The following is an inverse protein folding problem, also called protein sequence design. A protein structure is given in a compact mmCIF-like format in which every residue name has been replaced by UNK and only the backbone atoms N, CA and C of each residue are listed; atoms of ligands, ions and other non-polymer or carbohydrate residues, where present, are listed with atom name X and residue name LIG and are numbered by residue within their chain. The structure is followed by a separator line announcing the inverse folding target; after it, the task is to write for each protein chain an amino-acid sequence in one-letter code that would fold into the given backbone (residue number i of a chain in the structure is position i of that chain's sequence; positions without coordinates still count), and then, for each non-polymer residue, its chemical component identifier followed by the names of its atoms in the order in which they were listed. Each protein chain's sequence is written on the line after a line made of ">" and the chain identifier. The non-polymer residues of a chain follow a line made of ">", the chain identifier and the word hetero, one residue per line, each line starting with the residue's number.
data_IF_723765521487
#
_entry.id   IF_723765521487
#
_cell.length_a   1.000
_cell.length_b   1.000
_cell.length_c   1.000
_cell.angle_alpha   90.00
_cell.angle_beta   90.00
_cell.angle_gamma   90.00
#
_symmetry.space_group_name_H-M   'P 1'
#
loop_
_entity.id
_entity.type
_entity.pdbx_description
1 polymer ?
#
# COMPACT_ATOMS: atom_id res chain seq x y z
N UNK A 1 4.33 10.81 -16.45
CA UNK A 1 4.11 11.33 -14.55
C UNK A 1 4.86 9.43 -14.48
N UNK A 2 5.31 8.60 -15.02
CA UNK A 2 5.21 7.19 -14.64
C UNK A 2 7.03 7.55 -13.91
N UNK A 3 8.04 7.78 -14.87
CA UNK A 3 9.36 8.38 -14.84
C UNK A 3 9.35 8.64 -13.05
N UNK A 4 8.60 9.19 -12.83
CA UNK A 4 8.51 9.95 -11.47
C UNK A 4 7.75 9.67 -10.24
N UNK A 5 7.26 8.40 -10.38
CA UNK A 5 6.63 7.63 -9.55
C UNK A 5 7.54 6.23 -8.73
N UNK A 6 7.91 5.79 -8.01
CA UNK A 6 7.57 4.54 -6.95
C UNK A 6 6.82 4.04 -6.96
N UNK A 7 6.44 2.51 -7.29
CA UNK A 7 5.24 1.97 -6.67
C UNK A 7 5.85 1.38 -5.16
N UNK A 8 4.91 1.13 -4.29
CA UNK A 8 5.48 0.83 -2.68
C UNK A 8 4.38 -0.83 -2.77
N UNK A 9 4.27 -1.61 -2.36
CA UNK A 9 3.61 -2.41 -2.05
C UNK A 9 3.58 -2.74 -0.76
N UNK A 10 3.17 -2.73 0.61
CA UNK A 10 2.81 -2.81 2.14
C UNK A 10 2.26 -4.61 1.79
N UNK A 11 3.15 -5.61 1.92
CA UNK A 11 3.22 -6.99 1.87
C UNK A 11 3.18 -7.79 3.42
N UNK A 12 3.33 -6.50 4.31
CA UNK A 12 3.42 -7.12 5.83
C UNK A 12 2.49 -7.28 6.27
N UNK A 13 1.93 -8.56 7.05
CA UNK A 13 0.56 -8.58 7.87
C UNK A 13 0.53 -9.86 8.45
N UNK A 14 0.87 -10.29 9.75
CA UNK A 14 0.70 -11.29 10.25
C UNK A 14 -0.98 -11.41 10.47
N UNK A 15 -1.18 -12.49 9.59
CA UNK A 15 -2.71 -12.90 9.46
C UNK A 15 -2.77 -14.45 10.39
N UNK A 16 -2.82 -13.78 11.72
CA UNK A 16 -3.29 -14.62 12.77
C UNK A 16 -4.30 -15.67 12.61
N UNK A 17 -5.31 -14.84 11.51
CA UNK A 17 -6.50 -15.18 10.85
C UNK A 17 -6.59 -16.65 9.33
N UNK A 18 -5.58 -16.85 9.21
CA UNK A 18 -4.97 -17.47 7.63
C UNK A 18 -3.57 -18.73 8.20
N UNK A 19 -3.50 -19.31 9.30
CA UNK A 19 -2.53 -20.43 9.88
C UNK A 19 -1.32 -19.96 9.27
N UNK A 20 -0.78 -18.59 9.64
CA UNK A 20 0.50 -18.37 9.61
C UNK A 20 1.06 -18.30 8.43
N UNK A 21 0.03 -18.71 7.18
CA UNK A 21 0.78 -18.23 5.74
C UNK A 21 0.73 -16.71 5.72
N UNK A 22 1.48 -15.93 4.81
CA UNK A 22 1.72 -14.97 4.05
C UNK A 22 0.55 -14.56 3.22
N UNK A 23 -0.15 -13.61 3.80
CA UNK A 23 -1.38 -13.26 3.27
C UNK A 23 -1.32 -12.91 1.55
N UNK A 24 -0.29 -12.42 1.92
CA UNK A 24 0.15 -11.85 0.10
C UNK A 24 0.26 -12.77 -0.73
N UNK A 25 0.31 -13.99 -0.89
CA UNK A 25 -0.10 -15.07 -1.52
C UNK A 25 -1.38 -15.79 -1.69
N UNK A 26 -2.26 -15.80 -0.77
CA UNK A 26 -3.67 -16.22 -0.91
C UNK A 26 -4.29 -15.67 -2.21
N UNK A 27 -5.44 -16.68 -2.82
CA UNK A 27 -5.60 -16.27 -3.88
C UNK A 27 -6.90 -15.71 -3.77
N UNK A 28 -6.88 -14.46 -4.83
CA UNK A 28 -8.41 -14.07 -4.91
C UNK A 28 -8.85 -14.12 -6.57
N UNK A 29 -9.68 -14.76 -6.61
CA UNK A 29 -10.24 -15.19 -7.86
C UNK A 29 -9.20 -15.77 -8.94
N UNK A 30 -8.39 -17.20 -8.15
CA UNK A 30 -7.85 -17.81 -9.06
C UNK A 30 -5.79 -16.80 -8.97
N UNK A 31 -5.79 -15.50 -8.63
CA UNK A 31 -4.38 -14.78 -8.69
C UNK A 31 -3.92 -14.57 -7.25
N UNK A 32 -2.84 -14.66 -7.17
CA UNK A 32 -2.03 -14.24 -5.43
C UNK A 32 -2.65 -12.71 -5.23
N UNK A 33 -2.93 -12.15 -4.36
CA UNK A 33 -2.92 -10.86 -3.84
C UNK A 33 -2.05 -9.58 -4.01
N UNK A 34 -0.84 -10.35 -3.51
CA UNK A 34 0.02 -9.53 -4.22
C UNK A 34 0.46 -9.04 -5.67
N UNK A 35 0.28 -10.25 -6.60
CA UNK A 35 0.28 -9.84 -8.09
C UNK A 35 -0.99 -8.62 -8.48
N UNK A 36 -2.11 -9.40 -7.72
CA UNK A 36 -3.31 -8.11 -8.23
C UNK A 36 -2.75 -6.61 -7.40
N UNK A 37 -1.88 -6.39 -6.73
CA UNK A 37 -1.69 -5.24 -5.61
C UNK A 37 -1.09 -4.68 -6.85
N UNK A 38 0.46 -5.84 -7.37
CA UNK A 38 1.30 -4.69 -8.32
C UNK A 38 0.61 -4.64 -9.58
N UNK A 39 0.05 -4.97 -10.31
CA UNK A 39 -0.83 -5.04 -11.81
C UNK A 39 -1.92 -4.13 -11.48
N UNK A 40 -2.35 -3.37 -10.39
CA UNK A 40 -3.24 -2.06 -10.11
C UNK A 40 -2.56 -1.11 -10.51
N UNK A 41 -1.46 -0.86 -10.53
CA UNK A 41 -0.20 0.60 -10.76
C UNK A 41 0.58 0.29 -11.53
N UNK A 42 1.50 -0.66 -12.24
CA UNK A 42 2.35 -1.25 -12.41
C UNK A 42 2.55 -0.19 -13.82
N UNK A 43 1.55 0.00 -14.82
CA UNK A 43 1.63 1.01 -15.87
C UNK A 43 2.05 2.39 -15.05
N UNK A 44 1.40 2.79 -13.87
CA UNK A 44 2.30 4.22 -13.83
C UNK A 44 3.14 4.53 -13.14
N UNK A 45 4.31 3.65 -12.38
CA UNK A 45 5.67 3.76 -11.76
C UNK A 45 6.53 3.22 -13.13
N UNK A 46 7.66 3.73 -12.40
CA UNK A 46 8.60 3.75 -13.04
C UNK A 46 9.62 2.22 -13.04
N UNK A 47 9.30 1.56 -11.19
CA UNK A 47 9.50 0.55 -11.01
C UNK A 47 8.95 0.36 -9.71
N UNK A 48 8.82 -0.88 -9.05
CA UNK A 48 7.90 -1.22 -7.63
C UNK A 48 8.81 -1.77 -6.59
N UNK A 49 8.95 -1.76 -5.68
CA UNK A 49 9.17 -1.82 -4.56
C UNK A 49 8.02 -3.55 -3.09
N UNK A 50 8.32 -4.66 -3.31
CA UNK A 50 7.65 -5.29 -2.16
C UNK A 50 8.50 -4.66 -0.54
N UNK A 51 7.29 -4.65 0.18
CA UNK A 51 7.90 -4.54 1.61
C UNK A 51 7.13 -5.52 2.54
N UNK A 52 7.82 -6.41 2.84
CA UNK A 52 7.32 -7.87 3.18
C UNK A 52 7.76 -7.75 4.85
N UNK A 53 7.45 -8.20 5.56
CA UNK A 53 8.25 -9.40 7.06
C UNK A 53 8.20 -10.67 7.10
N UNK A 54 7.97 -11.25 5.64
CA UNK A 54 8.33 -12.63 5.24
C UNK A 54 9.62 -12.74 4.98
N UNK A 55 9.77 -14.26 4.41
CA UNK A 55 10.94 -14.26 3.76
C UNK A 55 10.73 -13.89 2.60
N UNK A 56 12.22 -13.12 1.95
CA UNK A 56 12.47 -12.33 0.49
C UNK A 56 12.34 -13.53 -0.51
N UNK A 57 12.75 -15.05 -0.16
CA UNK A 57 12.80 -15.48 -1.33
C UNK A 57 11.30 -16.25 -1.68
N UNK A 58 10.15 -15.57 -0.65
CA UNK A 58 9.08 -16.26 -1.04
C UNK A 58 8.62 -15.67 -2.64
N UNK A 59 9.30 -14.46 -2.88
CA UNK A 59 8.71 -13.21 -3.47
C UNK A 59 9.61 -13.45 -4.87
N UNK A 60 10.80 -13.87 -5.06
CA UNK A 60 11.94 -14.31 -6.15
C UNK A 60 11.09 -14.22 -7.34
N UNK A 61 9.97 -14.89 -7.55
CA UNK A 61 9.08 -15.28 -8.77
C UNK A 61 8.51 -13.82 -9.24
N UNK A 62 8.53 -12.52 -8.21
CA UNK A 62 7.64 -10.88 -8.89
C UNK A 62 8.84 -10.59 -9.43
N UNK A 63 8.69 -10.03 -10.36
CA UNK A 63 9.66 -8.87 -11.45
C UNK A 63 10.17 -7.92 -10.78
N UNK A 64 10.60 -7.61 -9.27
CA UNK A 64 10.36 -6.33 -8.42
C UNK A 64 11.34 -6.68 -7.78
N UNK A 65 11.99 -4.96 -6.84
CA UNK A 65 12.55 -5.28 -5.55
C UNK A 65 11.62 -5.39 -4.74
N UNK A 66 12.54 -6.37 -4.03
CA UNK A 66 11.90 -7.02 -2.70
C UNK A 66 12.66 -6.16 -1.03
N UNK A 67 11.89 -5.94 -0.35
CA UNK A 67 12.56 -5.52 1.02
C UNK A 67 12.35 -6.35 2.23
N UNK A 68 12.78 -6.63 3.25
CA UNK A 68 12.37 -6.51 4.67
C UNK A 68 12.43 -5.69 5.38
N UNK A 69 11.45 -5.63 5.81
CA UNK A 69 11.02 -5.01 7.38
C UNK A 69 11.69 -5.08 8.57
N UNK A 70 12.96 -5.49 8.50
CA UNK A 70 13.86 -6.15 9.88
C UNK A 70 13.58 -5.33 10.74
N UNK A 71 13.86 -3.98 10.55
CA UNK A 71 14.60 -2.79 11.36
C UNK A 71 13.17 -2.86 12.27
N UNK A 72 11.31 -2.87 12.34
CA UNK A 72 10.37 -1.89 13.00
C UNK A 72 9.42 -3.36 13.14
N UNK A 73 9.70 -4.66 12.76
CA UNK A 73 9.06 -5.75 12.93
C UNK A 73 7.51 -5.68 13.90
N UNK A 74 6.49 -5.77 12.86
CA UNK A 74 4.91 -5.66 13.22
C UNK A 74 4.18 -3.91 13.85
N UNK A 75 5.56 -2.77 13.74
CA UNK A 75 5.15 -1.86 13.94
C UNK A 75 3.81 -0.90 13.02
N UNK A 76 3.45 -2.13 12.17
CA UNK A 76 2.23 -1.72 11.30
C UNK A 76 3.34 -0.63 9.66
N UNK A 77 2.15 0.03 9.01
CA UNK A 77 2.36 0.19 7.69
C UNK A 77 3.27 1.20 7.66
N UNK A 78 3.73 1.91 8.89
CA UNK A 78 4.99 2.97 9.12
C UNK A 78 6.16 2.54 8.94
N UNK A 79 6.20 1.02 9.66
CA UNK A 79 7.34 0.41 9.56
C UNK A 79 8.01 0.15 7.94
N UNK A 80 7.37 -0.55 7.20
CA UNK A 80 7.33 -0.43 5.79
C UNK A 80 7.86 0.87 5.35
N UNK A 81 7.13 1.79 5.24
CA UNK A 81 7.62 3.41 4.60
C UNK A 81 8.69 3.53 5.56
N UNK A 82 9.62 3.46 6.23
CA UNK A 82 10.74 3.87 6.86
C UNK A 82 11.47 3.14 6.54
N UNK A 83 11.18 1.56 6.35
CA UNK A 83 12.68 0.41 5.92
C UNK A 83 13.04 1.06 4.05
N UNK A 84 12.57 1.48 3.54
CA UNK A 84 12.73 1.99 2.43
C UNK A 84 12.88 3.47 1.68
N UNK A 85 12.62 4.54 2.83
CA UNK A 85 12.55 5.78 2.50
C UNK A 85 14.35 5.93 2.25
N UNK A 86 15.08 5.87 2.44
CA UNK A 86 16.58 6.46 1.92
C UNK A 86 16.53 5.59 0.45
N UNK A 87 16.06 4.52 0.52
CA UNK A 87 16.26 3.83 -1.12
C UNK A 87 15.41 4.45 -2.42
N UNK A 88 14.56 5.07 -2.04
CA UNK A 88 13.24 5.72 -2.79
C UNK A 88 14.47 7.35 -3.97
N UNK A 89 14.38 6.83 -5.06
CA UNK A 89 14.99 7.90 -5.72
C UNK A 89 13.91 8.68 -6.88
N UNK A 90 12.98 8.55 -7.05
CA UNK A 90 11.71 9.05 -7.44
C UNK A 90 11.18 10.40 -6.53
N UNK A 91 10.47 11.50 -7.54
CA UNK A 91 10.36 12.61 -6.33
C UNK A 91 8.91 11.75 -5.78
N UNK A 92 8.02 11.05 -6.31
CA UNK A 92 6.80 10.82 -5.75
C UNK A 92 6.52 9.32 -5.62
N UNK A 93 5.98 8.44 -4.57
CA UNK A 93 5.52 7.42 -4.34
C UNK A 93 3.96 7.12 -4.40
N UNK A 94 3.69 6.00 -4.85
CA UNK A 94 2.52 5.48 -4.84
C UNK A 94 2.38 4.13 -3.93
N UNK A 95 1.55 3.94 -2.97
CA UNK A 95 1.88 3.19 -1.74
C UNK A 95 0.76 2.53 -1.73
N UNK A 96 0.71 1.16 -1.65
CA UNK A 96 -0.78 0.59 -1.72
C UNK A 96 -0.37 -0.62 -0.56
N UNK A 97 -1.45 -1.32 0.27
CA UNK A 97 -1.87 -2.49 0.94
C UNK A 97 -1.49 -3.88 -0.47
N UNK A 98 -1.21 -4.93 -0.05
CA UNK A 98 -1.31 -6.65 -0.45
C UNK A 98 -2.89 -6.68 -0.65
N UNK A 99 -3.79 -5.97 0.50
CA UNK A 99 -4.79 -6.70 0.11
C UNK A 99 -5.97 -6.29 -0.08
N UNK A 100 -5.66 -5.42 -0.60
CA UNK A 100 -7.13 -4.20 -1.88
C UNK A 100 -6.96 -4.80 -3.03
N UNK A 101 -7.50 -6.04 -3.34
CA UNK A 101 -7.52 -6.84 -4.90
C UNK A 101 -8.52 -6.02 -5.89
N UNK A 102 -9.28 -4.80 -5.73
CA UNK A 102 -10.39 -4.08 -6.37
C UNK A 102 -10.16 -2.62 -6.71
N UNK A 103 -9.11 -2.08 -6.48
CA UNK A 103 -7.94 -1.29 -6.68
C UNK A 103 -7.90 -0.97 -8.50
N UNK A 104 -8.99 -0.05 -9.11
CA UNK A 104 -8.97 0.31 -10.48
C UNK A 104 -7.30 1.13 -10.65
N UNK A 105 -7.06 0.48 -11.81
CA UNK A 105 -5.42 0.87 -12.73
C UNK A 105 -5.40 2.27 -12.32
N UNK A 106 -6.64 3.17 -12.53
CA UNK A 106 -5.82 4.88 -12.58
C UNK A 106 -5.96 5.50 -11.19
N UNK A 107 -6.15 4.58 -10.20
CA UNK A 107 -5.93 4.86 -8.98
C UNK A 107 -4.73 5.88 -8.43
N UNK A 108 -3.70 5.52 -9.13
CA UNK A 108 -2.70 6.30 -8.78
C UNK A 108 -2.50 7.51 -9.66
N UNK A 109 -2.89 7.53 -10.52
CA UNK A 109 -3.07 9.11 -11.74
C UNK A 109 -3.97 9.67 -11.06
N UNK A 110 -5.08 9.29 -10.43
CA UNK A 110 -6.13 10.08 -9.79
C UNK A 110 -5.73 11.18 -8.61
N UNK A 111 -4.94 10.05 -7.72
CA UNK A 111 -4.47 10.39 -6.30
C UNK A 111 -3.48 11.52 -6.80
N UNK A 112 -2.45 11.29 -7.93
CA UNK A 112 -1.79 12.27 -7.99
C UNK A 112 -1.66 13.65 -8.82
N UNK A 113 -3.32 13.66 -9.38
CA UNK A 113 -3.57 14.71 -9.93
C UNK A 113 -4.26 15.60 -9.16
N UNK A 114 -5.12 14.73 -7.93
CA UNK A 114 -5.71 15.29 -6.82
C UNK A 114 -4.86 15.97 -5.65
N UNK A 115 -3.16 15.44 -5.67
CA UNK A 115 -2.61 15.97 -4.37
C UNK A 115 -1.82 17.32 -5.17
N UNK A 116 -1.49 17.39 -6.63
CA UNK A 116 -1.15 18.22 -7.59
C UNK A 116 -2.16 19.81 -7.56
N UNK A 117 -3.33 19.35 -7.83
CA UNK A 117 -4.67 20.20 -7.76
C UNK A 117 -5.02 20.89 -6.41
N UNK A 118 -4.93 20.00 -4.85
CA UNK A 118 -4.68 20.21 -3.60
C UNK A 118 -3.14 21.87 -3.77
N UNK A 119 -1.96 21.28 -4.40
CA UNK A 119 -0.61 21.82 -3.78
C UNK A 119 -0.27 21.15 -2.45
N UNK A 120 -1.02 19.72 -2.30
CA UNK A 120 -0.70 18.95 -1.41
C UNK A 120 0.65 18.06 -1.63
N UNK A 121 1.24 17.85 0.00
CA UNK A 121 2.81 16.93 -0.27
C UNK A 121 2.17 15.27 -0.47
N UNK A 122 0.67 14.89 0.11
CA UNK A 122 0.29 13.37 -0.47
C UNK A 122 -1.67 13.32 -0.60
N UNK A 123 -1.68 12.39 -1.36
CA UNK A 123 -3.37 12.26 -1.55
C UNK A 123 -3.58 10.98 -1.18
N UNK A 124 -4.78 10.63 -0.42
CA UNK A 124 -4.84 9.47 0.09
C UNK A 124 -6.54 8.68 -0.27
N UNK A 125 -6.78 7.70 -0.41
CA UNK A 125 -8.29 7.18 -0.78
C UNK A 125 -9.12 7.19 0.05
N UNK A 126 -9.57 7.68 0.55
CA UNK A 126 -10.88 7.97 1.87
C UNK A 126 -12.19 6.92 1.62
N UNK A 127 -12.53 6.31 2.38
CA UNK A 127 -14.27 6.45 2.40
C UNK A 127 -14.71 7.01 3.50
N UNK A 128 -15.79 7.72 2.92
CA UNK A 128 -16.49 8.83 3.48
C UNK A 128 -17.20 8.16 4.83
N UNK A 129 -18.15 7.06 4.30
CA UNK A 129 -19.29 5.98 5.09
C UNK A 129 -18.95 5.72 6.21
N UNK A 130 -17.50 5.30 6.17
CA UNK A 130 -16.65 4.77 7.53
C UNK A 130 -15.61 5.16 8.00
N UNK A 131 -15.75 6.64 7.45
CA UNK A 131 -14.35 7.26 8.15
C UNK A 131 -12.80 6.49 7.91
N UNK A 132 -12.89 5.61 6.62
CA UNK A 132 -11.39 5.01 6.84
C UNK A 132 -11.01 5.39 5.90
N UNK A 133 -9.32 5.65 5.90
CA UNK A 133 -8.83 6.03 5.42
C UNK A 133 -7.43 4.73 4.86
N UNK A 134 -7.71 3.79 3.77
CA UNK A 134 -7.26 2.85 3.10
C UNK A 134 -5.62 3.24 2.96
N UNK A 135 -4.91 1.96 3.03
CA UNK A 135 -3.68 2.42 2.51
C UNK A 135 -3.21 2.17 1.49
N UNK A 136 -3.80 3.12 0.59
CA UNK A 136 -3.98 3.78 -0.82
C UNK A 136 -3.10 4.95 -1.34
N UNK A 137 -2.24 5.64 -1.07
CA UNK A 137 -2.20 6.87 -1.38
C UNK A 137 -1.17 6.90 -2.33
N UNK A 138 -0.93 8.34 -2.97
CA UNK A 138 0.27 9.02 -3.75
C UNK A 138 1.16 10.09 -2.62
N UNK A 139 2.15 9.84 -2.21
CA UNK A 139 2.63 11.26 -1.87
C UNK A 139 3.81 11.65 -1.94
N UNK A 140 4.99 12.62 -1.83
CA UNK A 140 6.23 13.00 -1.95
C UNK A 140 7.03 11.79 -1.08
N UNK A 141 8.17 11.87 -1.76
CA UNK A 141 9.12 10.73 -1.19
C UNK A 141 9.88 10.93 -0.70
N UNK A 142 10.07 12.21 0.19
CA UNK A 142 10.68 12.74 0.90
C UNK A 142 9.48 12.97 2.35
N UNK A 143 8.30 12.54 2.10
CA UNK A 143 7.29 12.60 3.01
C UNK A 143 7.73 10.96 4.01
N UNK A 144 8.17 9.60 3.22
CA UNK A 144 8.49 8.79 4.06
C UNK A 144 9.86 8.81 5.56
N UNK A 145 10.51 9.46 4.84
CA UNK A 145 11.36 9.43 6.79
C UNK A 145 10.36 9.99 7.60
N UNK A 146 9.42 10.86 7.49
CA UNK A 146 8.43 11.28 8.36
C UNK A 146 7.95 9.96 9.33
N UNK A 147 7.61 8.82 9.22
CA UNK A 147 7.41 7.45 9.35
C UNK A 147 8.46 7.04 10.16
N UNK A 148 9.79 6.87 10.04
CA UNK A 148 10.70 6.63 11.51
C UNK A 148 11.06 7.89 12.23
N UNK A 149 10.41 8.68 12.29
CA UNK A 149 10.41 10.11 13.01
C UNK A 149 9.06 9.99 14.18
N UNK A 150 7.67 9.28 13.39
CA UNK A 150 6.94 8.83 14.33
C UNK A 150 7.05 7.29 14.92
N UNK A 151 7.67 6.49 14.56
CA UNK A 151 7.66 5.37 15.26
C UNK A 151 8.63 5.60 16.40
N UNK A 152 9.65 6.07 16.40
CA UNK A 152 10.22 6.96 17.32
C UNK A 152 9.17 7.16 18.56
N UNK A 153 8.16 7.97 18.52
CA UNK A 153 7.24 8.36 19.18
C UNK A 153 6.27 7.83 19.41
N UNK A 154 6.60 6.28 19.04
CA UNK A 154 5.37 5.20 19.99
C UNK A 154 4.06 5.85 18.76
N UNK A 155 4.12 6.42 17.73
CA UNK A 155 2.75 6.80 16.60
C UNK A 155 3.03 5.71 15.62
N UNK A 156 2.14 4.85 15.34
CA UNK A 156 2.69 3.57 14.40
C UNK A 156 1.53 3.38 13.35
N UNK A 157 0.06 4.28 13.57
CA UNK A 157 -1.14 4.33 12.82
C UNK A 157 -0.65 5.29 11.27
N UNK A 158 -1.59 4.57 10.60
CA UNK A 158 -1.72 5.23 8.76
C UNK A 158 -1.65 6.93 8.84
N UNK A 159 -2.92 6.83 9.75
CA UNK A 159 -3.53 8.18 9.53
C UNK A 159 -2.85 8.95 10.19
N UNK A 160 -2.09 8.71 11.42
CA UNK A 160 -0.76 10.00 12.40
C UNK A 160 0.27 10.02 10.71
N UNK A 161 0.59 9.52 10.38
CA UNK A 161 1.40 9.76 9.36
C UNK A 161 0.86 10.68 8.28
N UNK A 162 -0.45 10.25 7.26
CA UNK A 162 -1.56 11.01 6.73
C UNK A 162 -1.73 12.57 7.44
N UNK A 163 -1.91 12.70 8.58
CA UNK A 163 -2.34 13.79 9.23
C UNK A 163 -0.79 14.46 9.39
N UNK A 164 0.70 14.14 9.95
CA UNK A 164 1.59 14.86 9.87
C UNK A 164 2.00 15.42 8.91
N UNK A 165 2.23 14.75 7.82
CA UNK A 165 2.41 15.13 6.19
C UNK A 165 1.45 16.18 6.02
N UNK A 166 0.43 16.33 5.97
CA UNK A 166 -0.55 17.16 5.89
C UNK A 166 -1.52 16.50 4.37
N UNK A 167 -1.69 15.31 4.10
CA UNK A 167 -2.38 14.87 3.34
C UNK A 167 -3.84 15.26 3.09
N UNK A 168 -4.33 15.37 2.13
CA UNK A 168 -5.34 15.42 1.22
C UNK A 168 -6.73 14.17 1.13
N UNK A 169 -7.53 14.28 1.66
CA UNK A 169 -8.44 12.93 1.16
C UNK A 169 -8.77 12.86 -0.41
N UNK A 170 -8.70 11.97 -1.31
CA UNK A 170 -9.66 11.86 -2.09
C UNK A 170 -10.79 10.97 -2.23
N UNK A 171 -11.79 11.40 -2.08
CA UNK A 171 -13.39 10.34 -2.52
C UNK A 171 -13.86 9.51 -3.79
N UNK A 172 -13.29 9.47 -4.84
CA UNK A 172 -13.17 9.13 -5.87
C UNK A 172 -13.00 7.67 -6.37
N UNK A 173 -13.05 6.68 -4.62
CA UNK A 173 -13.16 5.07 -4.85
C UNK A 173 -14.51 4.86 -3.89
N UNK A 174 -15.55 3.89 -4.31
CA UNK A 174 -16.10 3.39 -3.90
C UNK A 174 -16.21 2.10 -2.73
N UNK A 175 -17.04 2.29 -1.99
CA UNK A 175 -16.79 0.97 -0.40
C UNK A 175 -16.20 -0.14 -1.20
N UNK A 176 -16.30 -1.28 -2.48
CA UNK A 176 -16.16 -1.75 -2.99
C UNK A 176 -14.89 -2.11 -3.20
N UNK A 177 -14.32 -0.92 -4.37
CA UNK A 177 -13.11 -0.60 -4.43
C UNK A 177 -11.89 -0.69 -3.66
N UNK A 178 -12.13 -0.28 -2.10
CA UNK A 178 -11.33 0.19 -1.19
C UNK A 178 -11.69 -1.28 -0.02
N UNK A 179 -11.94 -2.28 -0.31
CA UNK A 179 -12.24 -3.04 0.30
C UNK A 179 -10.77 -4.02 0.81
N UNK A 180 -10.65 -4.21 1.94
CA UNK A 180 -9.94 -5.40 2.19
C UNK A 180 -10.15 -6.32 2.76
N UNK A 181 -8.96 -7.66 1.69
CA UNK A 181 -9.65 -9.00 1.65
C UNK A 181 -8.68 -9.62 3.31
N UNK A 182 -9.33 -10.19 4.50
CA UNK A 182 -8.92 -10.11 5.76
C UNK A 182 -9.04 -11.41 6.22
N UNK A 183 -10.12 -12.30 5.49
CA UNK A 183 -10.20 -13.35 5.82
C UNK A 183 -10.43 -14.55 4.57
N UNK A 184 -10.47 -15.79 4.95
CA UNK A 184 -10.64 -16.91 3.67
C UNK A 184 -12.26 -17.13 3.35
N UNK A 185 -12.93 -16.17 4.39
CA UNK A 185 -14.22 -16.48 3.50
C UNK A 185 -14.75 -15.05 2.69
N UNK A 186 -13.74 -14.00 2.95
CA UNK A 186 -14.25 -13.33 1.93
C UNK A 186 -13.16 -13.56 0.39
N UNK A 187 -12.12 -14.31 0.75
CA UNK A 187 -11.79 -14.85 -0.64
C UNK A 187 -13.09 -15.69 -1.49
N UNK A 188 -13.54 -16.44 -0.86
CA UNK A 188 -14.45 -17.78 -0.94
C UNK A 188 -15.45 -16.99 -1.32
N UNK A 189 -16.27 -16.02 -0.59
CA UNK A 189 -17.46 -15.60 -1.22
C UNK A 189 -17.12 -14.36 -2.87
N UNK A 190 -16.60 -13.89 -2.94
CA UNK A 190 -16.09 -13.98 -4.96
C UNK A 190 -16.15 -14.62 -5.56
N UNK A 191 -15.73 -15.68 -5.67
CA UNK A 191 -15.65 -17.08 -6.51
C UNK A 191 -17.39 -17.00 -6.67
N UNK A 192 -18.04 -16.90 -5.86
CA UNK A 192 -19.60 -17.45 -5.63
C UNK A 192 -20.62 -16.15 -6.70
N UNK A 193 -19.99 -14.91 -7.27
CA UNK A 193 -20.92 -13.83 -7.10
C UNK A 193 -20.12 -13.49 -8.38
N UNK A 194 -19.74 -14.17 -9.64
CA UNK A 194 -18.77 -14.27 -10.38
C UNK A 194 -20.46 -14.61 -11.87
#
# INVERSE_FOLDING_TARGET
>A
MRELITGIVLAGGRSRRMDFQDKSFALYRGTPLIRLAIASFQACVSHTVVVTHGEPKAYQDLDTEVRSDSLHIGMGPLAGLASVATSIRTPWVAIVACDMPLLPHDWVTSLYEHALSASAQAAYAHQVESNFAAICAVARSDTLQIADSLLRKDKRSWAAWLDTIGAVAWTGLNARQLTNVNTLNQLNESDRSG
#
